data_IF_971375978363
#
_entry.id   IF_971375978363
#
_cell.length_a   1.000
_cell.length_b   1.000
_cell.length_c   1.000
_cell.angle_alpha   90.00
_cell.angle_beta   90.00
_cell.angle_gamma   90.00
#
_symmetry.space_group_name_H-M   'P 1'
#
loop_
_entity.id
_entity.type
_entity.pdbx_description
1 polymer ?
#
# COMPACT_ATOMS: atom_id res chain seq x y z
N UNK A 1 32.07 18.87 4.26
CA UNK A 1 31.00 18.51 3.89
C UNK A 1 30.07 17.34 4.81
N UNK A 2 28.57 17.97 4.94
CA UNK A 2 28.09 16.77 6.28
C UNK A 2 27.55 15.49 5.35
N UNK A 3 27.58 14.65 5.82
CA UNK A 3 27.60 12.99 5.67
C UNK A 3 25.79 13.36 6.30
N UNK A 4 25.23 13.06 5.35
CA UNK A 4 23.76 12.70 5.15
C UNK A 4 23.69 11.09 5.66
N UNK A 5 22.91 10.56 6.88
CA UNK A 5 22.43 9.82 7.05
C UNK A 5 22.11 8.89 5.58
N UNK A 6 22.60 7.67 5.45
CA UNK A 6 21.71 6.55 4.69
C UNK A 6 20.76 6.39 4.86
N UNK A 7 19.47 6.67 5.24
CA UNK A 7 18.09 6.23 5.47
C UNK A 7 18.41 4.32 4.31
N UNK A 8 17.99 3.38 5.61
CA UNK A 8 17.48 2.30 4.70
C UNK A 8 16.74 2.26 3.91
N UNK A 9 16.43 1.47 2.22
CA UNK A 9 15.64 1.30 1.58
C UNK A 9 14.44 1.05 2.86
N UNK A 10 13.44 1.57 2.66
CA UNK A 10 12.11 1.30 3.48
C UNK A 10 12.15 -0.54 3.37
N UNK A 11 12.12 -0.87 4.34
CA UNK A 11 11.33 -1.99 4.01
C UNK A 11 10.18 -2.26 2.94
N UNK A 12 9.93 -3.57 2.27
CA UNK A 12 8.69 -3.18 1.60
C UNK A 12 7.54 -3.44 1.91
N UNK A 13 6.29 -3.25 2.11
CA UNK A 13 5.25 -3.29 2.95
C UNK A 13 4.96 -5.16 2.76
N UNK A 14 4.95 -5.33 4.02
CA UNK A 14 4.57 -6.85 4.14
C UNK A 14 3.17 -7.04 3.75
N UNK A 15 3.17 -7.78 2.73
CA UNK A 15 1.65 -8.34 2.09
C UNK A 15 0.94 -9.21 3.04
N UNK A 16 -0.65 -7.85 3.62
CA UNK A 16 -1.45 -7.70 4.22
C UNK A 16 -1.85 -9.08 4.90
N UNK A 17 -1.51 -9.37 5.94
CA UNK A 17 -2.34 -10.76 6.19
C UNK A 17 -3.79 -10.77 6.86
N UNK A 18 -4.17 -11.66 5.57
CA UNK A 18 -5.89 -11.74 5.51
C UNK A 18 -5.85 -12.27 7.09
N UNK A 19 -7.06 -11.86 7.85
CA UNK A 19 -7.72 -12.18 8.66
C UNK A 19 -9.34 -12.78 8.35
N UNK A 20 -9.77 -13.72 8.88
CA UNK A 20 -11.20 -13.79 9.05
C UNK A 20 -12.46 -12.63 9.28
N UNK A 21 -11.64 -11.91 9.94
CA UNK A 21 -12.46 -10.95 10.21
C UNK A 21 -12.44 -9.43 8.81
N UNK A 22 -11.57 -9.52 8.46
CA UNK A 22 -11.54 -8.53 7.29
C UNK A 22 -11.82 -9.13 5.84
N UNK A 23 -12.56 -10.81 5.99
CA UNK A 23 -13.30 -11.18 5.08
C UNK A 23 -14.54 -10.99 5.10
N UNK A 24 -15.00 -11.05 6.28
CA UNK A 24 -16.33 -10.62 7.09
C UNK A 24 -17.21 -9.31 6.72
N UNK A 25 -15.82 -8.44 6.63
CA UNK A 25 -15.38 -6.57 6.90
C UNK A 25 -15.95 -6.62 5.49
N UNK A 26 -15.25 -6.92 4.06
CA UNK A 26 -14.99 -6.73 3.00
C UNK A 26 -15.78 -7.51 2.13
N UNK A 27 -16.18 -8.60 2.03
CA UNK A 27 -16.75 -9.65 1.76
C UNK A 27 -16.49 -10.81 1.18
N UNK A 28 -14.86 -10.72 0.50
CA UNK A 28 -14.69 -11.38 -0.20
C UNK A 28 -12.85 -10.96 -0.04
N UNK A 29 -12.53 -11.94 -0.17
CA UNK A 29 -10.75 -11.84 -0.66
C UNK A 29 -10.45 -10.75 -1.69
N UNK A 30 -11.47 -10.74 -3.03
CA UNK A 30 -10.68 -10.12 -4.26
C UNK A 30 -11.68 -8.11 -3.42
N UNK A 31 -12.21 -8.57 -2.73
CA UNK A 31 -12.76 -6.68 -2.62
C UNK A 31 -11.76 -6.13 -1.58
N UNK A 32 -11.10 -7.20 -1.05
CA UNK A 32 -10.30 -6.69 -0.02
C UNK A 32 -8.45 -6.55 -1.08
N UNK A 33 -8.34 -7.29 -1.94
CA UNK A 33 -7.16 -6.83 -2.62
C UNK A 33 -7.57 -5.98 -3.31
N UNK A 34 -8.11 -5.57 -3.39
CA UNK A 34 -8.58 -4.15 -4.81
C UNK A 34 -8.51 -3.16 -3.75
N UNK A 35 -9.22 -3.34 -2.40
CA UNK A 35 -8.84 -2.17 -1.52
C UNK A 35 -7.50 -2.34 -0.81
N UNK A 36 -6.88 -2.83 -0.88
CA UNK A 36 -5.19 -2.93 -0.61
C UNK A 36 -4.02 -2.55 -1.63
N UNK A 37 -4.86 -2.84 -2.96
CA UNK A 37 -3.64 -2.55 -4.03
C UNK A 37 -3.38 -0.83 -4.27
N UNK A 38 -2.48 -0.93 -3.16
CA UNK A 38 -1.64 0.43 -3.52
C UNK A 38 -1.02 0.91 -5.23
N UNK A 39 -0.67 -0.06 -5.85
CA UNK A 39 -0.09 -0.02 -6.83
C UNK A 39 -0.82 0.69 -7.78
N UNK A 40 -2.46 0.62 -7.62
CA UNK A 40 -3.54 1.36 -8.36
C UNK A 40 -3.48 2.60 -7.71
N UNK A 41 -3.44 2.27 -6.41
CA UNK A 41 -3.26 4.56 -5.63
C UNK A 41 -2.09 5.45 -5.88
N UNK A 42 -1.16 4.45 -6.68
CA UNK A 42 0.19 4.83 -7.14
C UNK A 42 -0.24 5.22 -8.92
N UNK A 43 -0.33 4.59 -9.54
CA UNK A 43 -0.97 4.81 -10.54
C UNK A 43 -2.05 6.18 -10.93
N UNK A 44 -2.64 5.76 -10.35
CA UNK A 44 -3.75 7.11 -10.19
C UNK A 44 -3.00 8.33 -10.00
N UNK A 45 -2.06 9.15 -11.21
CA UNK A 45 -1.33 10.20 -10.71
C UNK A 45 -2.16 11.25 -10.07
N UNK A 46 -2.03 11.79 -8.94
CA UNK A 46 -2.91 12.29 -8.76
C UNK A 46 -2.94 14.01 -9.32
N UNK A 47 -4.26 14.70 -9.74
CA UNK A 47 -4.39 15.75 -10.73
C UNK A 47 -3.23 16.27 -10.16
N UNK A 48 -2.57 16.71 -11.23
CA UNK A 48 -1.31 18.11 -11.09
C UNK A 48 -2.22 19.13 -10.91
N UNK A 49 -2.50 20.00 -9.93
CA UNK A 49 -2.60 21.12 -9.80
C UNK A 49 -1.53 21.89 -10.38
N UNK A 50 -1.84 22.28 -11.57
CA UNK A 50 -1.39 23.18 -12.49
C UNK A 50 0.01 24.24 -11.85
#
# INVERSE_FOLDING_TARGET
MPTEPTRPPRAAPQPPRITPEDVERFGDEEQMRAASDEGRLRDERPPHHG
#
